data_IF_791245377321
#
_entry.id   IF_791245377321
#
_cell.length_a   1.000
_cell.length_b   1.000
_cell.length_c   1.000
_cell.angle_alpha   90.00
_cell.angle_beta   90.00
_cell.angle_gamma   90.00
#
_symmetry.space_group_name_H-M   'P 1'
#
loop_
_entity.id
_entity.type
_entity.pdbx_description
1 polymer ?
#
# COMPACT_ATOMS: atom_id res chain seq x y z
N UNK A 1 -12.33 6.12 -8.53
CA UNK A 1 -12.55 4.80 -6.94
C UNK A 1 -13.93 5.55 -6.10
N UNK A 2 -14.12 4.67 -5.49
CA UNK A 2 -15.46 4.60 -5.12
C UNK A 2 -16.30 6.59 -4.21
N UNK A 3 -16.92 6.93 -4.59
CA UNK A 3 -17.04 8.70 -4.53
C UNK A 3 -18.09 8.49 -3.31
N UNK A 4 -17.64 7.60 -1.83
CA UNK A 4 -18.12 7.18 -0.92
C UNK A 4 -17.26 8.04 0.14
N UNK A 5 -18.11 8.85 1.01
CA UNK A 5 -17.71 9.71 2.15
C UNK A 5 -16.56 8.69 2.95
N UNK A 6 -14.99 8.87 2.82
CA UNK A 6 -14.51 8.12 3.82
C UNK A 6 -14.67 8.24 5.26
N UNK A 7 -14.86 7.06 5.94
CA UNK A 7 -15.26 7.51 7.72
C UNK A 7 -14.18 7.61 8.33
N UNK A 8 -13.73 8.11 9.26
CA UNK A 8 -12.50 9.13 9.52
C UNK A 8 -11.43 8.45 10.32
N UNK A 9 -11.20 6.92 10.19
CA UNK A 9 -10.03 6.41 10.30
C UNK A 9 -9.60 5.16 9.38
N UNK A 10 -10.63 4.46 7.98
CA UNK A 10 -10.09 3.85 7.36
C UNK A 10 -10.12 3.55 5.95
N UNK A 11 -8.70 4.89 5.81
CA UNK A 11 -8.56 4.96 4.24
C UNK A 11 -6.98 5.16 4.24
N UNK A 12 -6.40 4.75 2.62
CA UNK A 12 -5.22 4.42 2.51
C UNK A 12 -4.87 6.52 1.80
N UNK A 13 -4.04 6.73 2.53
CA UNK A 13 -3.59 8.23 1.26
C UNK A 13 -2.44 7.79 1.11
N UNK A 14 -2.36 8.04 -0.24
CA UNK A 14 -0.43 8.23 -1.22
C UNK A 14 0.10 9.55 -0.47
N UNK A 15 1.02 9.13 -0.29
CA UNK A 15 1.96 9.87 0.41
C UNK A 15 2.52 11.13 -0.72
N UNK A 16 2.57 11.22 -1.73
CA UNK A 16 2.96 11.92 -3.08
C UNK A 16 2.02 13.39 -3.68
N UNK A 17 0.51 12.18 -3.60
CA UNK A 17 -0.43 13.24 -3.99
C UNK A 17 -1.35 13.23 -3.01
N UNK A 18 -1.75 14.40 -2.80
CA UNK A 18 -2.48 14.75 -1.26
C UNK A 18 -3.76 14.03 -1.68
N UNK A 19 -4.57 14.06 -2.70
CA UNK A 19 -5.94 13.77 -3.59
C UNK A 19 -6.19 12.49 -3.77
N UNK A 20 -5.19 11.90 -3.74
CA UNK A 20 -5.05 9.85 -3.90
C UNK A 20 -5.22 9.55 -2.47
N UNK A 21 -6.51 9.71 -2.29
CA UNK A 21 -7.13 9.10 -0.68
C UNK A 21 -8.28 7.84 -1.35
N UNK A 22 -7.91 5.97 -1.10
CA UNK A 22 -8.54 5.57 -1.23
C UNK A 22 -9.08 4.74 -0.04
N UNK A 23 -10.09 4.12 0.31
CA UNK A 23 -10.97 3.03 0.90
C UNK A 23 -10.34 2.12 1.47
N UNK A 24 -10.43 1.48 2.21
CA UNK A 24 -9.56 0.30 2.55
C UNK A 24 -10.45 -0.99 1.35
N UNK A 25 -11.91 -1.17 1.27
CA UNK A 25 -11.85 -1.57 0.17
C UNK A 25 -11.79 -1.49 -1.50
N UNK A 26 -11.27 -0.44 -1.44
CA UNK A 26 -10.60 0.26 -2.83
C UNK A 26 -9.08 -0.45 -3.08
N UNK A 27 -7.85 -0.01 -1.88
CA UNK A 27 -7.08 -0.12 -2.00
C UNK A 27 -6.97 -1.97 -1.62
N UNK A 28 -7.72 -2.80 -0.97
CA UNK A 28 -7.67 -4.00 -1.12
C UNK A 28 -7.83 -4.39 -2.50
N UNK A 29 -8.90 -4.17 -3.48
CA UNK A 29 -9.01 -4.86 -4.70
C UNK A 29 -7.93 -4.18 -5.48
N UNK A 30 -7.06 -3.49 -5.32
CA UNK A 30 -5.86 -2.64 -6.18
C UNK A 30 -4.62 -4.15 -5.51
N UNK A 31 -4.19 -4.14 -4.45
CA UNK A 31 -3.31 -4.98 -4.15
C UNK A 31 -3.70 -6.72 -4.21
N UNK A 32 -5.22 -6.77 -4.77
CA UNK A 32 -5.45 -8.33 -5.09
C UNK A 32 -5.22 -8.50 -6.48
N UNK A 33 -4.98 -6.94 -7.53
CA UNK A 33 -5.04 -6.93 -8.52
C UNK A 33 -4.05 -7.22 -9.22
N UNK A 34 -2.57 -6.48 -8.33
CA UNK A 34 -1.48 -6.45 -8.27
C UNK A 34 -0.41 -7.28 -7.52
N UNK A 35 -1.43 -8.84 -7.42
CA UNK A 35 -0.82 -9.70 -6.30
C UNK A 35 0.38 -10.56 -7.45
N UNK A 36 0.68 -10.90 -8.75
CA UNK A 36 1.34 -10.77 -9.56
C UNK A 36 2.88 -10.10 -9.63
N UNK A 37 2.60 -8.46 -9.27
CA UNK A 37 3.94 -7.75 -9.20
C UNK A 37 4.50 -7.65 -8.23
N UNK A 38 5.30 -7.31 -8.42
CA UNK A 38 7.10 -7.71 -7.59
C UNK A 38 6.78 -6.52 -6.07
N UNK A 39 6.59 -5.27 -6.42
CA UNK A 39 5.71 -4.39 -5.66
C UNK A 39 4.50 -3.97 -5.70
N UNK A 40 3.26 -3.76 -4.31
CA UNK A 40 1.95 -2.83 -4.54
C UNK A 40 2.25 -1.72 -4.69
N UNK A 41 2.09 -0.97 -6.06
CA UNK A 41 1.90 0.55 -5.80
C UNK A 41 0.41 0.96 -5.23
N UNK A 42 0.60 2.61 -5.83
CA UNK A 42 -0.78 3.41 -5.67
C UNK A 42 -2.00 2.82 -6.19
N UNK A 43 -2.97 2.54 -5.13
CA UNK A 43 -4.50 2.33 -5.86
C UNK A 43 -5.17 3.16 -7.41
N UNK A 44 -4.07 4.17 -7.52
CA UNK A 44 -4.77 5.49 -8.54
C UNK A 44 -4.32 4.50 -10.00
N UNK A 45 -3.25 3.54 -10.13
CA UNK A 45 -2.65 3.23 -11.02
C UNK A 45 -1.41 4.06 -11.54
N UNK A 46 -1.25 4.69 -10.77
CA UNK A 46 0.21 5.53 -11.11
C UNK A 46 1.30 5.30 -10.17
N UNK A 47 2.55 5.27 -10.75
CA UNK A 47 4.08 5.33 -10.14
C UNK A 47 4.47 6.52 -9.25
N UNK A 48 3.39 7.04 -7.79
CA UNK A 48 3.72 8.09 -7.23
C UNK A 48 5.14 7.75 -6.59
N UNK A 49 5.66 9.31 -6.84
CA UNK A 49 7.07 8.86 -5.74
C UNK A 49 7.22 9.24 -4.80
N UNK A 50 7.80 8.67 -4.10
CA UNK A 50 7.78 8.78 -2.37
C UNK A 50 8.59 10.51 -2.17
N UNK A 51 7.88 11.13 -1.25
CA UNK A 51 8.10 12.56 -0.92
C UNK A 51 9.61 12.75 -0.90
N UNK A 52 10.25 13.72 -2.24
CA UNK A 52 11.85 13.65 -1.80
C UNK A 52 12.30 12.62 -2.11
N UNK A 53 11.77 11.62 -2.79
CA UNK A 53 12.68 10.32 -3.58
C UNK A 53 12.26 10.04 -5.44
N UNK A 54 12.65 9.85 -5.94
CA UNK A 54 12.36 9.08 -7.24
C UNK A 54 11.81 7.80 -7.40
N UNK A 55 11.90 7.17 -6.00
CA UNK A 55 11.46 5.55 -6.13
C UNK A 55 10.09 5.93 -5.56
N UNK A 56 9.43 4.97 -6.38
CA UNK A 56 7.65 4.57 -6.10
C UNK A 56 7.06 4.41 -4.93
N UNK A 57 5.79 4.96 -4.55
CA UNK A 57 5.59 4.57 -3.39
C UNK A 57 4.81 2.86 -3.52
N UNK A 58 5.22 1.50 -2.54
CA UNK A 58 4.44 0.83 -2.76
C UNK A 58 3.96 0.76 -1.36
N UNK A 59 3.12 -0.65 -0.89
CA UNK A 59 2.52 -0.60 0.05
C UNK A 59 3.74 -1.33 1.03
N UNK A 60 3.31 -1.82 2.31
CA UNK A 60 4.28 -2.36 2.94
C UNK A 60 3.41 -3.80 3.16
N UNK A 61 4.40 -4.37 3.59
CA UNK A 61 3.35 -5.92 4.20
C UNK A 61 2.74 -5.59 5.88
N UNK A 62 2.58 -5.04 6.37
CA UNK A 62 1.79 -4.41 7.24
C UNK A 62 0.68 -4.32 6.89
N UNK A 63 0.68 -2.93 6.21
CA UNK A 63 -0.64 -2.25 5.52
C UNK A 63 -1.34 -3.31 4.88
N UNK A 64 -0.71 -3.91 4.16
CA UNK A 64 -0.99 -5.32 3.36
C UNK A 64 -2.08 -6.40 4.59
N UNK A 65 -1.33 -6.39 5.10
CA UNK A 65 -1.96 -7.36 6.08
C UNK A 65 -3.28 -7.06 6.69
N UNK A 66 -3.14 -5.38 7.54
CA UNK A 66 -4.12 -4.75 7.73
C UNK A 66 -5.26 -4.60 6.81
N UNK A 67 -5.08 -4.27 5.66
CA UNK A 67 -5.98 -4.00 4.55
C UNK A 67 -6.99 -5.35 4.10
N UNK A 68 -5.98 -5.98 3.77
CA UNK A 68 -6.89 -7.74 3.41
C UNK A 68 -7.20 -8.42 4.52
N UNK A 69 -6.93 -8.25 5.74
CA UNK A 69 -7.37 -8.81 7.46
C UNK A 69 -7.30 -10.52 6.88
N UNK A 70 -8.21 -10.91 6.90
CA UNK A 70 -8.67 -12.52 7.15
C UNK A 70 -7.75 -13.23 5.66
N UNK A 71 -8.02 -12.22 4.78
CA UNK A 71 -7.75 -12.82 3.44
C UNK A 71 -5.99 -12.60 2.83
N UNK A 72 -5.26 -12.17 3.68
CA UNK A 72 -4.07 -12.24 3.42
C UNK A 72 -3.29 -13.18 3.74
N UNK A 73 -3.81 -14.09 4.44
CA UNK A 73 -2.78 -15.68 3.80
C UNK A 73 -2.46 -16.39 3.18
N UNK A 74 -4.05 -16.08 2.09
CA UNK A 74 -4.47 -16.58 0.99
C UNK A 74 -3.70 -15.73 -0.16
N UNK A 75 -3.68 -14.47 0.05
CA UNK A 75 -2.80 -13.63 -0.54
C UNK A 75 -1.57 -13.58 -0.78
N UNK A 76 -0.74 -14.00 0.35
CA UNK A 76 0.31 -14.52 0.63
C UNK A 76 1.08 -15.85 -0.12
N UNK A 77 -0.22 -16.69 -0.05
CA UNK A 77 0.45 -18.22 -0.58
C UNK A 77 0.55 -18.03 -2.16
N UNK A 78 -0.65 -17.28 -2.38
CA UNK A 78 -0.70 -17.02 -4.42
C UNK A 78 0.74 -16.55 -4.41
N UNK A 79 1.18 -15.20 -3.79
CA UNK A 79 2.08 -14.57 -4.33
C UNK A 79 3.65 -15.83 -4.41
N UNK A 80 3.53 -16.61 -2.96
CA UNK A 80 4.38 -17.70 -2.85
C UNK A 80 4.73 -18.46 -4.29
N UNK A 81 3.71 -18.92 -4.56
CA UNK A 81 3.08 -19.99 -5.00
C UNK A 81 3.88 -19.39 -6.96
N UNK A 82 3.47 -18.20 -7.05
CA UNK A 82 4.08 -17.46 -7.99
C UNK A 82 5.45 -17.30 -7.93
N UNK A 83 6.04 -17.32 -7.23
CA UNK A 83 7.61 -17.33 -6.79
C UNK A 83 8.35 -15.89 -6.13
N UNK A 84 7.04 -15.39 -5.80
CA UNK A 84 7.10 -13.75 -5.20
C UNK A 84 7.29 -13.62 -3.84
N UNK A 85 8.47 -12.99 -3.43
CA UNK A 85 8.66 -12.68 -2.58
C UNK A 85 7.55 -11.31 -1.75
N UNK A 86 7.41 -11.41 0.12
CA UNK A 86 7.15 -10.26 0.59
C UNK A 86 7.42 -8.84 -0.16
N UNK A 87 6.19 -8.44 -0.45
CA UNK A 87 6.21 -6.96 -1.37
C UNK A 87 6.40 -5.66 -0.49
N UNK A 88 7.52 -4.87 -0.99
CA UNK A 88 7.99 -3.52 -0.41
C UNK A 88 9.51 -4.13 0.65
N UNK A 89 10.17 -5.30 0.51
CA UNK A 89 11.65 -5.41 0.73
C UNK A 89 12.33 -4.16 0.32
N UNK A 90 11.78 -3.06 0.47
CA UNK A 90 13.50 -1.69 -0.19
C UNK A 90 14.02 -1.47 1.22
N UNK A 91 14.93 -1.69 1.09
CA UNK A 91 16.30 -1.39 2.37
C UNK A 91 16.63 -0.07 3.01
N UNK A 92 14.80 1.16 2.63
CA UNK A 92 15.58 2.39 3.11
C UNK A 92 13.88 3.05 3.42
N UNK A 93 12.93 2.34 4.32
CA UNK A 93 11.78 2.68 4.82
C UNK A 93 12.24 2.55 6.26
N UNK A 94 13.48 2.93 6.95
CA UNK A 94 13.29 3.07 8.59
C UNK A 94 13.59 4.38 8.38
N UNK A 95 12.24 5.14 9.02
CA UNK A 95 12.19 6.08 10.58
C UNK A 95 12.17 7.66 9.61
N UNK A 96 11.38 8.26 9.88
CA UNK A 96 10.75 9.55 10.18
C UNK A 96 9.05 9.19 10.21
N UNK A 97 8.46 8.68 11.59
CA UNK A 97 7.62 8.62 12.72
C UNK A 97 8.39 9.03 13.67
N UNK A 98 9.14 10.14 14.24
CA UNK A 98 9.37 10.19 15.75
C UNK A 98 10.07 11.96 15.64
N UNK A 99 9.27 12.27 16.71
CA UNK A 99 9.38 13.99 16.99
C UNK A 99 8.76 15.25 16.45
N UNK A 100 7.54 15.53 16.50
CA UNK A 100 7.05 16.75 16.94
C UNK A 100 7.31 17.01 18.84
N UNK A 101 8.10 17.77 18.76
CA UNK A 101 8.51 18.16 20.30
C UNK A 101 10.07 18.98 20.07
N UNK A 102 10.09 20.31 20.35
CA UNK A 102 9.63 21.52 21.06
C UNK A 102 9.63 22.61 19.97
#
# INVERSE_FOLDING_TARGET
>A
LCNQRLEDTHFVQCPSVQAHKFCFPCSRNSIKKQCTGQDLYCPSGEKCPLVSSVMPWAFMQSEIATILGDEYEEFKRQREAAGLSAPGVNANQTQQNAQVSE
#
